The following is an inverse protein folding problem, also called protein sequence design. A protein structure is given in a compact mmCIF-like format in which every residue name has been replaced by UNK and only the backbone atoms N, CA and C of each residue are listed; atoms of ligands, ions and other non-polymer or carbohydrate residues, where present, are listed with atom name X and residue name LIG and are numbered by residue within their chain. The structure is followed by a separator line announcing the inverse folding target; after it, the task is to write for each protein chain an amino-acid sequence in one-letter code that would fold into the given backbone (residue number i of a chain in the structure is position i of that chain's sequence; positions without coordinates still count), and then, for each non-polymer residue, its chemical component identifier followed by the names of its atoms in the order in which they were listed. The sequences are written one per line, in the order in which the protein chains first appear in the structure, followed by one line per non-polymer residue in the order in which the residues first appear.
data_IF_999558974560
#
_entry.id   IF_999558974560
#
_cell.length_a   1.000
_cell.length_b   1.000
_cell.length_c   1.000
_cell.angle_alpha   90.00
_cell.angle_beta   90.00
_cell.angle_gamma   90.00
#
_symmetry.space_group_name_H-M   'P 1'
#
loop_
_entity.id
_entity.type
_entity.pdbx_description
1 polymer ?
#
# COMPACT_ATOMS: atom_id res chain seq x y z
N UNK A 1 -17.24 -3.05 -9.60
CA UNK A 1 -18.11 -1.70 -9.20
C UNK A 1 -18.63 -1.06 -10.72
N UNK A 2 -19.74 -0.26 -11.16
CA UNK A 2 -20.04 -0.21 -12.60
C UNK A 2 -19.24 1.07 -12.68
N UNK A 3 -18.77 1.10 -13.80
CA UNK A 3 -17.65 1.84 -14.28
C UNK A 3 -18.65 3.42 -14.24
N UNK A 4 -19.69 2.98 -14.88
CA UNK A 4 -20.78 4.44 -15.35
C UNK A 4 -21.49 4.99 -14.39
N UNK A 5 -21.31 4.27 -13.11
CA UNK A 5 -22.27 5.15 -11.98
C UNK A 5 -21.10 6.04 -11.46
N UNK A 6 -19.56 5.62 -11.56
CA UNK A 6 -18.99 6.08 -11.23
C UNK A 6 -18.51 7.70 -11.61
N UNK A 7 -18.29 7.29 -13.17
CA UNK A 7 -18.44 8.67 -14.09
C UNK A 7 -19.34 9.70 -13.76
N UNK A 8 -20.96 9.01 -13.72
CA UNK A 8 -22.06 9.67 -13.13
C UNK A 8 -21.92 10.38 -11.96
N UNK A 9 -21.68 9.95 -10.80
CA UNK A 9 -21.31 10.48 -9.73
C UNK A 9 -20.17 11.59 -9.00
N UNK A 10 -18.82 11.15 -10.29
CA UNK A 10 -17.76 12.45 -10.52
C UNK A 10 -18.28 13.76 -11.21
N UNK A 11 -19.29 13.78 -12.06
CA UNK A 11 -19.97 14.21 -12.94
C UNK A 11 -18.85 14.61 -14.28
N UNK A 12 -17.94 13.64 -14.70
CA UNK A 12 -17.19 13.34 -15.85
C UNK A 12 -17.48 12.70 -16.71
N UNK A 13 -16.79 12.85 -17.79
CA UNK A 13 -16.69 11.78 -19.04
C UNK A 13 -15.82 11.12 -19.60
N UNK A 14 -14.83 10.85 -18.93
CA UNK A 14 -14.11 10.09 -19.28
C UNK A 14 -13.52 9.86 -18.04
N UNK A 15 -12.64 8.40 -17.96
CA UNK A 15 -12.01 7.72 -16.67
C UNK A 15 -11.16 8.40 -16.33
N UNK A 16 -10.01 9.25 -17.59
CA UNK A 16 -9.10 9.57 -16.72
C UNK A 16 -9.40 10.92 -15.85
N UNK A 17 -10.26 11.15 -15.83
CA UNK A 17 -11.02 12.76 -14.75
C UNK A 17 -11.40 12.10 -13.71
N UNK A 18 -11.66 10.85 -13.37
CA UNK A 18 -12.44 10.85 -12.15
C UNK A 18 -11.06 10.79 -10.75
N UNK A 19 -9.91 10.81 -10.71
CA UNK A 19 -9.05 10.80 -9.75
C UNK A 19 -9.26 12.17 -9.39
N UNK A 20 -9.19 13.19 -10.38
CA UNK A 20 -9.18 14.53 -9.63
C UNK A 20 -10.50 14.87 -9.67
N UNK A 21 -11.29 14.58 -10.12
CA UNK A 21 -12.83 14.83 -9.33
C UNK A 21 -13.25 14.38 -8.20
N UNK A 22 -12.37 13.12 -7.73
CA UNK A 22 -12.60 12.84 -6.68
C UNK A 22 -12.34 13.11 -5.22
N UNK A 23 -10.52 13.89 -6.02
CA UNK A 23 -10.45 14.24 -5.02
C UNK A 23 -10.75 15.70 -4.52
N UNK A 24 -11.15 16.37 -5.70
CA UNK A 24 -11.81 17.60 -5.38
C UNK A 24 -13.18 17.94 -4.74
N UNK A 25 -13.90 16.55 -4.81
CA UNK A 25 -14.96 16.65 -4.23
C UNK A 25 -14.99 15.53 -2.44
N UNK A 26 -13.90 15.38 -2.44
CA UNK A 26 -13.38 14.42 -0.66
C UNK A 26 -13.30 15.86 -0.34
N UNK A 27 -12.28 17.08 -0.72
CA UNK A 27 -12.03 18.18 0.04
C UNK A 27 -12.66 19.19 -0.09
N UNK A 28 -14.17 19.29 -0.09
CA UNK A 28 -15.39 20.23 -0.45
C UNK A 28 -16.59 19.61 0.43
N UNK A 29 -17.75 20.82 0.76
CA UNK A 29 -18.82 20.22 1.44
C UNK A 29 -19.69 19.28 1.05
N UNK A 30 -19.30 18.74 0.01
CA UNK A 30 -19.89 17.46 -0.93
C UNK A 30 -19.20 16.23 -0.44
N UNK A 31 -17.99 15.83 0.31
CA UNK A 31 -17.38 14.60 0.95
C UNK A 31 -18.44 13.39 1.68
N UNK A 32 -19.39 14.17 2.11
CA UNK A 32 -20.52 13.27 3.26
C UNK A 32 -21.59 12.50 1.93
N UNK A 33 -22.04 13.26 1.25
CA UNK A 33 -22.74 12.92 -0.14
C UNK A 33 -21.81 11.55 -0.79
N UNK A 34 -20.74 12.37 -1.31
CA UNK A 34 -20.11 11.38 -2.26
C UNK A 34 -19.47 10.52 -1.70
N UNK A 35 -19.03 10.03 -0.17
CA UNK A 35 -19.13 8.76 0.28
C UNK A 35 -20.43 7.63 0.34
N UNK A 36 -21.48 8.51 0.53
CA UNK A 36 -22.64 7.47 0.58
C UNK A 36 -23.28 7.07 -0.24
N UNK A 37 -23.07 8.29 -1.66
CA UNK A 37 -23.49 7.58 -3.12
C UNK A 37 -22.44 6.69 -3.36
N UNK A 38 -20.81 6.52 -3.14
CA UNK A 38 -20.14 5.33 -3.55
C UNK A 38 -20.61 4.10 -2.96
N UNK A 39 -20.46 4.45 -1.60
CA UNK A 39 -20.74 3.40 -0.66
C UNK A 39 -22.18 2.53 -0.70
N UNK A 40 -23.40 3.18 -1.21
CA UNK A 40 -24.38 2.23 -1.87
C UNK A 40 -24.12 1.34 -3.13
N UNK A 41 -23.13 2.32 -4.41
CA UNK A 41 -22.79 1.36 -5.50
C UNK A 41 -21.65 0.46 -4.99
N UNK A 42 -20.88 0.52 -4.38
CA UNK A 42 -19.85 -0.18 -4.29
C UNK A 42 -20.10 -1.48 -3.83
N UNK A 43 -20.86 -1.85 -3.51
CA UNK A 43 -21.22 -3.46 -3.46
C UNK A 43 -19.98 -4.48 -2.06
N UNK A 44 -19.78 -5.15 -2.16
CA UNK A 44 -19.01 -6.08 -1.39
C UNK A 44 -17.95 -5.09 -0.70
N UNK A 45 -18.00 -4.58 0.48
CA UNK A 45 -17.21 -3.66 1.01
C UNK A 45 -15.41 -4.87 1.26
N UNK A 46 -16.26 -6.20 1.44
CA UNK A 46 -14.89 -6.92 1.69
C UNK A 46 -13.34 -7.42 0.71
N UNK A 47 -14.33 -6.63 -0.19
CA UNK A 47 -13.38 -6.59 -1.40
C UNK A 47 -12.87 -5.01 -2.00
N UNK A 48 -11.79 -4.86 -2.43
CA UNK A 48 -11.28 -3.44 -3.47
C UNK A 48 -12.00 -3.67 -5.00
N UNK A 49 -12.85 -3.06 -4.82
CA UNK A 49 -14.08 -2.80 -6.01
C UNK A 49 -13.80 -1.51 -7.12
N UNK A 50 -12.59 -0.97 -6.13
CA UNK A 50 -11.86 -0.35 -7.35
C UNK A 50 -10.33 -0.58 -7.97
N UNK A 51 -10.21 -1.72 -7.51
CA UNK A 51 -8.69 -2.51 -8.01
C UNK A 51 -8.75 -2.69 -9.84
N UNK A 52 -10.56 -3.39 -9.91
CA UNK A 52 -10.97 -3.77 -11.58
C UNK A 52 -10.95 -2.28 -12.70
N UNK A 53 -11.12 -1.37 -11.79
CA UNK A 53 -11.27 -0.03 -12.48
C UNK A 53 -9.88 0.42 -12.68
N UNK A 54 -9.11 0.31 -12.32
CA UNK A 54 -7.71 0.88 -12.55
C UNK A 54 -7.34 -0.45 -13.65
N UNK A 55 -7.17 -1.09 -13.53
CA UNK A 55 -6.89 -2.74 -14.26
C UNK A 55 -7.10 -2.30 -16.09
N UNK A 56 -7.90 -1.82 -15.85
CA UNK A 56 -8.69 -1.49 -17.33
C UNK A 56 -7.40 -0.45 -18.22
N UNK A 57 -7.10 0.04 -17.33
CA UNK A 57 -6.56 1.56 -18.05
C UNK A 57 -4.87 1.40 -17.90
N UNK A 58 -4.62 0.53 -18.71
CA UNK A 58 -3.09 0.03 -19.14
C UNK A 58 -1.76 1.09 -19.42
N UNK A 59 -2.36 1.79 -19.46
CA UNK A 59 -0.76 3.00 -19.96
C UNK A 59 0.15 3.40 -18.92
N UNK A 60 -0.34 3.75 -17.54
CA UNK A 60 0.95 3.51 -16.91
C UNK A 60 1.67 2.40 -16.07
N UNK A 61 0.72 1.17 -16.11
CA UNK A 61 1.57 -0.21 -15.54
C UNK A 61 2.99 -0.32 -16.05
N UNK A 62 3.50 -0.21 -17.17
CA UNK A 62 4.56 -0.32 -17.93
C UNK A 62 5.89 0.38 -17.29
N UNK A 63 5.19 1.62 -16.71
CA UNK A 63 6.20 2.77 -16.38
C UNK A 63 6.50 2.73 -14.91
N UNK A 64 5.09 2.36 -14.37
CA UNK A 64 5.50 2.37 -12.81
C UNK A 64 5.33 0.93 -12.14
N UNK A 65 5.67 -0.33 -13.22
CA UNK A 65 5.94 -1.31 -12.67
C UNK A 65 4.88 -1.84 -11.78
N UNK A 66 3.47 -1.45 -12.22
CA UNK A 66 2.49 -1.37 -10.53
C UNK A 66 1.91 -2.82 -10.81
N UNK A 67 2.06 -3.78 -10.37
CA UNK A 67 1.02 -5.15 -10.21
C UNK A 67 0.48 -5.24 -9.10
N UNK A 68 -0.83 -4.79 -9.25
CA UNK A 68 -2.25 -5.54 -8.57
C UNK A 68 -1.92 -6.62 -7.51
N UNK A 69 -2.06 -6.99 -6.50
CA UNK A 69 -1.92 -8.03 -5.77
C UNK A 69 -3.18 -8.74 -6.25
N UNK A 70 -3.20 -9.77 -6.61
CA UNK A 70 -4.23 -11.09 -6.76
C UNK A 70 -5.03 -11.97 -5.95
N UNK A 71 -6.46 -11.67 -5.53
CA UNK A 71 -7.23 -11.33 -4.38
C UNK A 71 -6.50 -13.08 -3.03
N UNK A 72 -6.36 -14.11 -4.28
CA UNK A 72 -5.78 -15.87 -3.39
C UNK A 72 -4.58 -14.84 -2.50
N UNK A 73 -3.71 -14.05 -2.91
CA UNK A 73 -2.58 -14.07 -3.24
C UNK A 73 -2.16 -12.37 -1.34
N UNK A 74 -3.44 -11.68 -1.79
CA UNK A 74 -3.90 -10.63 -0.34
C UNK A 74 -4.29 -11.68 0.48
N UNK A 75 -5.23 -12.59 0.21
CA UNK A 75 -5.19 -13.23 0.86
C UNK A 75 -4.92 -14.64 1.65
N UNK A 76 -3.54 -14.99 1.56
CA UNK A 76 -2.71 -15.43 2.00
C UNK A 76 -2.11 -14.98 2.81
N UNK A 77 -1.61 -13.74 2.25
CA UNK A 77 -0.85 -12.92 2.53
C UNK A 77 -1.64 -12.58 4.33
N UNK A 78 -2.91 -11.69 4.44
CA UNK A 78 -3.38 -11.63 5.39
C UNK A 78 -3.89 -13.04 6.31
N UNK A 79 -3.71 -14.43 5.95
CA UNK A 79 -4.12 -15.25 7.02
C UNK A 79 -2.68 -15.76 7.47
N UNK A 80 -1.40 -15.77 6.68
CA UNK A 80 0.04 -15.64 7.54
C UNK A 80 0.26 -15.14 8.29
N UNK A 81 0.18 -13.64 7.78
CA UNK A 81 0.41 -12.60 8.77
C UNK A 81 -0.15 -12.73 9.97
N UNK A 82 0.46 -12.00 11.34
CA UNK A 82 0.22 -11.86 12.89
C UNK A 82 -0.79 -11.11 12.73
N UNK A 83 -1.60 -10.82 14.21
CA UNK A 83 -2.48 -9.78 14.30
C UNK A 83 -1.53 -8.77 15.43
N UNK A 84 -2.23 -7.79 15.10
CA UNK A 84 -1.86 -6.48 15.81
C UNK A 84 -3.06 -5.34 15.74
N UNK A 85 -2.41 -4.43 16.54
CA UNK A 85 -3.36 -2.92 16.99
C UNK A 85 -3.06 -2.16 15.79
N UNK A 86 -2.39 -2.14 15.19
CA UNK A 86 -1.84 -1.37 14.17
C UNK A 86 -1.41 -1.73 13.14
N UNK A 87 -1.44 -1.41 12.04
CA UNK A 87 -1.04 -1.87 10.89
C UNK A 87 -0.23 -0.79 9.87
N UNK A 88 0.81 -1.37 8.98
CA UNK A 88 1.40 -0.21 7.71
C UNK A 88 1.14 -1.28 6.35
N UNK A 89 1.06 -0.22 5.60
CA UNK A 89 0.83 -0.97 3.79
C UNK A 89 1.68 -0.08 3.32
N UNK A 90 2.99 -0.03 3.29
CA UNK A 90 4.43 0.64 2.82
C UNK A 90 3.88 1.16 1.31
N UNK A 91 2.91 0.37 0.46
CA UNK A 91 2.87 0.69 -1.24
C UNK A 91 1.57 -0.04 -1.04
N UNK A 92 0.33 0.96 -0.87
CA UNK A 92 -0.82 0.44 -0.73
C UNK A 92 -1.87 0.44 -1.76
N UNK A 93 -1.35 1.01 -2.88
CA UNK A 93 -2.38 0.78 -3.89
C UNK A 93 -3.44 1.41 -3.87
N UNK A 94 -4.70 1.11 -3.46
CA UNK A 94 -5.84 1.01 -3.85
C UNK A 94 -6.33 0.50 -2.33
N UNK A 95 -5.59 0.14 -1.96
CA UNK A 95 -5.54 -0.54 -0.57
C UNK A 95 -6.57 -2.10 -0.14
N UNK A 96 -6.32 -2.83 -1.18
CA UNK A 96 -6.25 -4.31 -1.83
C UNK A 96 -6.17 -5.18 -0.44
N UNK A 97 -4.82 -4.88 0.12
CA UNK A 97 -3.67 -5.88 0.59
C UNK A 97 -3.98 -5.59 2.08
N UNK A 98 -4.65 -4.42 2.03
CA UNK A 98 -5.04 -3.94 3.69
C UNK A 98 -6.36 -4.15 3.91
N UNK A 99 -7.25 -4.16 3.07
CA UNK A 99 -8.55 -4.70 2.81
C UNK A 99 -8.77 -6.22 3.49
N UNK A 100 -7.87 -6.86 2.67
CA UNK A 100 -7.77 -8.23 2.86
C UNK A 100 -7.13 -8.69 4.31
N UNK A 101 -6.07 -8.06 4.43
CA UNK A 101 -6.01 -8.00 5.87
C UNK A 101 -6.96 -7.59 7.28
N UNK A 102 -7.38 -6.57 7.01
CA UNK A 102 -8.74 -6.40 8.22
C UNK A 102 -9.68 -7.16 8.24
N UNK A 103 -9.98 -7.69 7.15
CA UNK A 103 -11.10 -9.08 6.96
C UNK A 103 -11.21 -10.32 8.03
N UNK A 104 -9.66 -10.20 8.39
CA UNK A 104 -8.85 -11.35 9.01
C UNK A 104 -8.38 -10.86 10.10
N UNK A 105 -8.40 -9.54 10.41
CA UNK A 105 -7.58 -9.19 11.66
C UNK A 105 -8.68 -7.99 11.48
N UNK A 106 -9.91 -8.46 12.67
CA UNK A 106 -10.69 -7.31 12.61
C UNK A 106 -10.61 -6.03 14.07
N UNK A 107 -9.56 -6.64 14.71
CA UNK A 107 -8.60 -5.80 15.73
C UNK A 107 -8.37 -4.65 15.88
N UNK A 108 -7.57 -4.30 14.43
CA UNK A 108 -7.06 -3.38 14.23
C UNK A 108 -7.75 -2.48 14.39
N UNK A 109 -7.05 -1.29 15.05
CA UNK A 109 -7.28 0.21 15.88
C UNK A 109 -6.95 1.30 14.82
N UNK A 110 -5.48 1.12 14.15
CA UNK A 110 -5.22 2.06 13.40
C UNK A 110 -4.28 1.19 12.09
N UNK A 111 -4.63 1.84 11.17
CA UNK A 111 -3.69 1.66 9.93
C UNK A 111 -3.06 3.36 9.16
N UNK A 112 -1.85 3.08 8.77
CA UNK A 112 -0.91 3.66 7.99
C UNK A 112 -0.77 3.27 6.58
N UNK A 113 -1.05 3.84 5.65
CA UNK A 113 -0.76 3.62 3.77
C UNK A 113 -0.01 4.52 3.87
N UNK A 114 1.09 4.26 2.90
CA UNK A 114 2.13 5.11 1.80
C UNK A 114 1.37 4.53 0.45
N UNK A 115 0.96 5.54 -0.64
CA UNK A 115 1.17 5.67 -1.76
C UNK A 115 1.98 6.83 -2.44
N UNK A 116 2.72 6.15 -3.46
CA UNK A 116 3.39 7.36 -4.65
C UNK A 116 2.35 7.97 -5.67
N UNK A 117 1.15 7.24 -6.01
CA UNK A 117 -0.02 7.29 -7.17
C UNK A 117 -0.84 8.60 -6.79
N UNK A 118 -0.81 9.58 -7.00
CA UNK A 118 -1.98 11.19 -7.02
C UNK A 118 -3.42 10.24 -7.35
N UNK A 119 -3.16 9.58 -8.57
CA UNK A 119 -4.00 8.87 -9.60
C UNK A 119 -4.76 7.89 -8.32
N UNK A 120 -4.19 7.32 -7.36
CA UNK A 120 -4.67 6.46 -6.71
C UNK A 120 -4.80 6.17 -5.47
N UNK A 121 -4.70 7.81 -4.75
CA UNK A 121 -4.93 8.37 -3.69
C UNK A 121 -6.11 8.68 -3.20
N UNK A 122 -7.17 8.84 -4.43
CA UNK A 122 -8.87 9.17 -3.77
C UNK A 122 -9.45 7.97 -3.76
N UNK A 123 -9.00 7.03 -4.19
CA UNK A 123 -9.57 5.66 -4.09
C UNK A 123 -9.30 4.72 -3.01
N UNK A 124 -8.05 4.72 -2.07
CA UNK A 124 -7.93 4.84 -1.22
C UNK A 124 -8.63 5.30 0.30
N UNK A 125 -8.16 6.42 0.11
CA UNK A 125 -8.84 6.86 0.93
C UNK A 125 -10.46 6.47 0.87
N UNK A 126 -11.19 6.38 -0.03
CA UNK A 126 -12.66 6.26 -0.15
C UNK A 126 -12.62 4.93 0.69
N UNK A 127 -11.80 4.09 0.01
CA UNK A 127 -11.87 2.94 0.53
C UNK A 127 -11.79 2.12 1.94
N UNK A 128 -10.97 3.13 2.76
CA UNK A 128 -10.31 3.42 4.13
C UNK A 128 -12.21 4.35 4.68
N UNK A 129 -12.04 5.06 4.03
CA UNK A 129 -13.23 6.27 4.80
C UNK A 129 -14.97 5.13 4.71
N UNK A 130 -15.27 4.43 3.71
CA UNK A 130 -16.56 3.86 3.72
C UNK A 130 -16.94 2.69 4.68
N UNK A 131 -15.26 2.10 4.84
CA UNK A 131 -14.86 1.52 5.99
C UNK A 131 -14.98 1.52 7.16
N UNK A 132 -14.85 2.90 7.47
CA UNK A 132 -14.71 3.47 8.61
C UNK A 132 -13.47 3.30 9.88
N UNK A 133 -12.61 3.01 8.61
CA UNK A 133 -10.99 2.47 9.38
C UNK A 133 -10.55 4.10 9.79
N UNK A 134 -10.12 4.12 11.01
CA UNK A 134 -9.24 4.77 11.52
C UNK A 134 -7.77 4.97 11.25
N UNK A 135 -7.12 5.85 10.10
CA UNK A 135 -6.22 5.78 8.99
C UNK A 135 -5.12 7.11 9.12
N UNK A 136 -4.18 6.73 8.68
CA UNK A 136 -2.94 8.16 8.24
C UNK A 136 -3.11 7.55 6.53
N UNK A 137 -3.52 8.36 5.52
CA UNK A 137 -2.28 8.08 4.46
C UNK A 137 -1.41 8.70 4.29
N UNK A 138 -0.30 8.61 3.61
CA UNK A 138 0.61 9.02 3.27
C UNK A 138 0.50 9.34 1.76
N UNK A 139 0.67 10.48 0.90
CA UNK A 139 1.00 10.56 -0.68
C UNK A 139 1.85 11.30 -0.28
N UNK A 140 3.48 10.40 -0.97
CA UNK A 140 5.02 10.24 -0.98
C UNK A 140 5.43 9.45 -1.35
N UNK A 141 6.79 9.32 -1.52
CA UNK A 141 7.85 8.82 -2.14
C UNK A 141 7.98 7.82 -0.64
N UNK A 142 7.98 6.44 0.00
CA UNK A 142 8.63 6.34 0.99
C UNK A 142 10.23 5.93 0.76
N UNK A 143 10.55 5.71 -0.54
CA UNK A 143 11.71 5.71 -0.41
C UNK A 143 12.79 6.86 -0.33
N UNK A 144 12.47 7.86 -0.73
CA UNK A 144 13.37 8.79 -0.65
C UNK A 144 12.32 10.19 0.38
N UNK A 145 10.93 9.22 1.35
CA UNK A 145 10.14 10.13 2.43
C UNK A 145 10.19 11.41 2.08
N UNK A 146 9.75 12.10 0.51
CA UNK A 146 9.40 13.27 0.12
C UNK A 146 7.83 13.19 0.28
N UNK A 147 7.55 14.01 1.20
CA UNK A 147 5.87 13.78 1.70
C UNK A 147 5.13 14.70 0.53
N UNK A 148 3.94 14.42 -0.43
CA UNK A 148 2.76 15.47 -0.91
C UNK A 148 1.92 15.93 -0.50
N UNK A 149 1.47 15.33 0.48
CA UNK A 149 0.13 15.16 1.52
C UNK A 149 0.17 14.64 1.90
N UNK A 150 -0.72 14.29 3.14
CA UNK A 150 -1.01 13.61 4.25
C UNK A 150 -2.19 14.08 4.64
N UNK A 151 -3.29 12.44 4.84
CA UNK A 151 -4.46 12.71 5.07
C UNK A 151 -4.38 11.56 6.45
N UNK A 152 -5.70 12.11 6.88
CA UNK A 152 -6.27 11.18 8.16
C UNK A 152 -7.65 11.14 8.06
N UNK A 153 -7.89 9.98 8.61
CA UNK A 153 -9.43 9.46 7.93
C UNK A 153 -9.92 9.09 9.45
N UNK A 154 -10.92 9.59 10.24
CA UNK A 154 -11.63 9.51 11.58
C UNK A 154 -13.34 9.30 11.50
N UNK A 155 -13.57 8.05 11.97
CA UNK A 155 -15.04 8.03 11.88
C UNK A 155 -15.57 7.88 10.38
N UNK A 156 -15.06 7.86 9.02
CA UNK A 156 -15.13 7.73 8.17
C UNK A 156 -15.09 9.27 7.33
N UNK A 157 -14.93 10.15 8.20
CA UNK A 157 -14.34 11.32 7.77
C UNK A 157 -12.89 11.80 7.21
N UNK A 158 -12.48 11.97 5.80
CA UNK A 158 -11.56 12.64 5.56
C UNK A 158 -10.84 14.01 5.66
N UNK A 159 -9.62 14.25 6.14
CA UNK A 159 -9.18 15.35 6.26
C UNK A 159 -7.95 15.38 6.01
N UNK A 160 -7.18 16.71 5.74
CA UNK A 160 -5.88 17.14 5.29
C UNK A 160 -5.07 17.49 6.52
N UNK A 161 -3.59 16.33 6.61
CA UNK A 161 -3.11 17.17 7.84
C UNK A 161 -1.45 17.93 7.33
N UNK A 162 -0.93 18.13 8.32
CA UNK A 162 0.46 18.80 7.97
C UNK A 162 1.57 17.55 7.99
N UNK A 163 1.34 16.89 8.75
CA UNK A 163 2.47 15.90 9.38
C UNK A 163 1.84 14.32 9.92
N UNK A 164 2.46 13.39 9.06
CA UNK A 164 1.92 12.02 9.44
C UNK A 164 2.88 11.84 10.82
N UNK A 165 2.04 10.81 11.67
CA UNK A 165 2.85 10.45 13.20
C UNK A 165 3.45 9.98 13.19
N UNK A 166 4.42 9.85 14.03
CA UNK A 166 5.84 9.23 14.47
C UNK A 166 6.17 7.84 15.04
N UNK A 167 4.79 7.59 14.75
CA UNK A 167 3.98 6.06 15.52
C UNK A 167 4.62 5.00 14.45
N UNK A 168 5.47 3.93 15.19
CA UNK A 168 5.14 2.30 15.04
C UNK A 168 4.26 1.51 15.21
N UNK A 169 4.43 0.84 14.40
CA UNK A 169 3.44 -0.07 14.48
C UNK A 169 3.60 -1.84 14.36
N UNK A 170 2.69 -2.72 14.96
CA UNK A 170 2.56 -3.68 15.46
C UNK A 170 2.83 -4.74 14.14
N UNK A 171 2.36 -4.06 13.01
CA UNK A 171 2.37 -5.08 11.70
C UNK A 171 2.73 -4.34 10.49
N UNK A 172 3.45 -4.79 9.40
CA UNK A 172 3.56 -3.98 8.25
C UNK A 172 3.50 -5.46 7.33
N UNK A 173 2.56 -4.69 6.34
CA UNK A 173 2.15 -5.69 5.04
C UNK A 173 2.51 -4.80 3.59
N UNK A 174 3.21 -5.15 2.59
CA UNK A 174 3.55 -4.81 1.29
C UNK A 174 3.18 -5.58 0.47
N UNK A 175 3.07 -4.96 -0.64
CA UNK A 175 2.98 -5.74 -2.07
C UNK A 175 3.98 -4.26 -2.96
N UNK A 176 5.45 -4.67 -2.59
CA UNK A 176 6.00 -3.27 -2.94
C UNK A 176 6.72 -3.44 -4.84
N UNK A 177 6.35 -2.61 -5.59
CA UNK A 177 7.18 -2.87 -7.04
C UNK A 177 8.65 -2.91 -7.02
N UNK A 178 8.01 -4.60 -8.13
CA UNK A 178 9.42 -5.33 -8.21
C UNK A 178 10.50 -4.56 -8.71
N UNK A 179 11.70 -4.98 -8.24
CA UNK A 179 13.07 -4.78 -8.60
C UNK A 179 13.09 -3.24 -9.81
N UNK A 180 12.42 -2.32 -9.68
CA UNK A 180 12.83 -0.71 -9.61
C UNK A 180 13.90 -0.43 -9.54
N UNK A 181 14.55 0.38 -10.09
CA UNK A 181 15.88 1.48 -9.87
C UNK A 181 15.39 2.81 -9.10
N UNK A 182 16.01 3.16 -7.94
CA UNK A 182 15.90 4.30 -7.11
C UNK A 182 17.06 5.02 -6.38
N UNK A 183 16.69 6.45 -5.87
CA UNK A 183 18.05 7.16 -5.90
C UNK A 183 18.34 6.59 -4.44
N UNK A 184 19.47 5.67 -4.00
CA UNK A 184 20.02 6.11 -2.71
C UNK A 184 20.09 6.56 -2.10
N UNK A 185 19.46 6.96 -0.70
CA UNK A 185 19.73 7.87 0.48
C UNK A 185 20.10 7.52 1.71
N UNK A 186 20.96 7.82 2.23
CA UNK A 186 21.84 6.85 3.38
C UNK A 186 21.11 8.29 4.77
N UNK A 187 20.27 7.79 5.13
CA UNK A 187 19.24 7.42 6.55
C UNK A 187 19.35 6.60 7.68
N UNK A 188 18.69 6.56 8.82
CA UNK A 188 18.44 5.83 9.90
C UNK A 188 18.20 4.29 9.69
N UNK A 189 16.82 4.22 8.77
CA UNK A 189 16.24 2.92 7.97
C UNK A 189 17.20 1.88 7.19
N UNK A 190 18.89 2.54 7.26
CA UNK A 190 19.62 1.99 6.61
C UNK A 190 20.48 1.64 7.41
N UNK A 191 20.72 2.30 8.66
CA UNK A 191 22.31 2.00 9.22
C UNK A 191 22.52 0.61 9.62
N UNK A 192 21.67 0.06 9.98
CA UNK A 192 22.29 -1.31 10.26
C UNK A 192 22.57 -2.48 9.53
N UNK A 193 21.33 -2.36 8.13
CA UNK A 193 21.30 -3.34 7.59
C UNK A 193 22.19 -2.91 6.06
N UNK A 194 22.69 -1.64 5.63
CA UNK A 194 23.37 -1.46 4.68
C UNK A 194 22.35 -0.72 3.77
N UNK A 195 23.01 -0.49 2.63
CA UNK A 195 21.75 0.55 1.94
C UNK A 195 21.23 -0.29 0.37
N UNK A 196 20.44 -0.80 -0.14
CA UNK A 196 20.17 -1.33 -1.14
C UNK A 196 21.04 -0.81 -2.45
N UNK A 197 20.93 -1.69 -3.58
CA UNK A 197 21.86 -1.45 -4.77
C UNK A 197 20.75 -0.48 -5.74
N UNK A 198 21.83 0.62 -6.56
CA UNK A 198 20.73 1.60 -6.96
C UNK A 198 19.64 0.89 -7.59
N UNK A 199 20.00 -0.02 -8.39
CA UNK A 199 19.31 -0.86 -9.35
C UNK A 199 18.10 -1.71 -9.09
N UNK A 200 17.70 -1.77 -7.52
CA UNK A 200 16.64 -2.53 -7.10
C UNK A 200 16.43 -2.37 -5.82
N UNK A 201 15.84 -1.85 -5.71
CA UNK A 201 14.82 -0.82 -4.65
C UNK A 201 14.29 -2.62 -3.68
N UNK A 202 14.20 -3.90 -3.92
CA UNK A 202 13.64 -4.82 -3.23
C UNK A 202 13.99 -4.49 -1.61
N UNK A 203 15.12 -4.27 -1.24
CA UNK A 203 15.73 -4.14 -0.03
C UNK A 203 15.72 -2.94 0.47
N UNK A 204 15.39 -2.11 0.36
CA UNK A 204 15.12 -0.57 0.59
C UNK A 204 13.59 -0.57 1.11
N UNK A 205 12.80 -1.11 0.24
CA UNK A 205 11.56 -1.40 0.80
C UNK A 205 11.09 -1.86 1.73
N UNK A 206 11.86 -3.29 2.22
CA UNK A 206 11.99 -3.98 3.22
C UNK A 206 12.30 -3.32 4.41
N UNK A 207 13.37 -2.81 4.70
CA UNK A 207 14.22 -2.03 5.13
C UNK A 207 12.79 -0.53 6.13
N UNK A 208 12.83 0.25 5.04
CA UNK A 208 11.74 0.92 4.99
C UNK A 208 10.54 0.26 6.17
N UNK A 209 9.75 -0.90 5.34
CA UNK A 209 9.07 -1.26 6.12
C UNK A 209 9.55 -1.93 7.74
N UNK A 210 10.09 -2.40 7.98
CA UNK A 210 11.26 -2.88 8.96
C UNK A 210 11.14 -1.93 9.96
N UNK A 211 11.78 -0.42 9.70
CA UNK A 211 11.97 0.83 10.12
C UNK A 211 10.90 1.20 10.63
N UNK A 212 9.78 1.16 10.74
CA UNK A 212 8.34 1.42 10.75
C UNK A 212 7.86 0.44 11.76
N UNK A 213 8.36 -1.05 12.21
CA UNK A 213 8.03 -1.59 13.35
C UNK A 213 7.88 -1.08 14.34
N UNK A 214 7.09 -1.33 15.51
CA UNK A 214 7.58 -1.77 16.89
C UNK A 214 8.23 -2.62 17.14
N UNK A 215 9.29 -3.11 18.53
CA UNK A 215 9.71 -3.62 19.31
C UNK A 215 8.84 -5.18 19.51
N UNK A 216 9.56 -5.94 18.08
CA UNK A 216 8.94 -7.42 18.82
C UNK A 216 7.56 -7.39 17.82
N UNK A 217 7.11 -6.51 16.74
CA UNK A 217 6.16 -5.84 15.79
C UNK A 217 6.73 -7.57 14.69
N UNK A 218 5.72 -7.63 13.78
CA UNK A 218 6.29 -8.51 12.55
C UNK A 218 5.57 -8.04 11.19
N UNK A 219 6.54 -8.21 10.17
CA UNK A 219 5.89 -7.87 8.71
C UNK A 219 6.02 -9.09 7.75
N UNK A 220 5.43 -9.11 7.04
CA UNK A 220 4.71 -9.94 5.48
C UNK A 220 4.91 -9.24 4.31
N UNK A 221 5.99 -9.30 3.47
CA UNK A 221 6.08 -8.49 2.39
C UNK A 221 5.87 -9.60 0.76
N UNK A 222 5.64 -9.09 -0.15
CA UNK A 222 5.59 -10.08 -1.27
C UNK A 222 6.94 -9.77 -2.20
N UNK A 223 7.77 -10.28 -2.47
CA UNK A 223 9.14 -9.72 -3.16
C UNK A 223 9.13 -10.81 -4.20
N UNK A 224 10.81 -10.35 -5.34
CA UNK A 224 10.97 -11.35 -6.12
C UNK A 224 11.71 -12.24 -5.90
N UNK A 225 11.68 -13.51 -6.43
CA UNK A 225 12.86 -14.35 -6.06
C UNK A 225 14.38 -14.11 -5.78
N UNK A 226 14.66 -13.14 -6.44
CA UNK A 226 15.91 -12.50 -6.51
C UNK A 226 16.35 -12.21 -4.86
N UNK A 227 15.62 -11.86 -4.14
CA UNK A 227 16.17 -11.15 -2.84
C UNK A 227 16.73 -12.43 -2.19
N UNK A 228 16.28 -13.92 -2.61
CA UNK A 228 16.74 -14.74 -1.88
C UNK A 228 18.41 -15.32 -2.47
N UNK A 229 19.04 -14.82 -3.46
CA UNK A 229 19.86 -15.28 -4.03
C UNK A 229 21.36 -14.32 -4.78
N UNK A 230 20.50 -13.18 -4.83
CA UNK A 230 21.44 -11.86 -5.49
C UNK A 230 22.17 -11.59 -4.54
N UNK A 231 23.95 -11.65 -5.13
CA UNK A 231 25.07 -11.14 -4.41
C UNK A 231 25.18 -9.52 -4.11
N UNK A 232 26.42 -9.67 -3.80
CA UNK A 232 26.90 -7.90 -3.10
C UNK A 232 25.90 -7.40 -2.22
N UNK A 233 25.94 -6.09 -2.23
CA UNK A 233 24.67 -5.31 -1.04
C UNK A 233 23.53 -5.84 -0.75
N UNK A 234 22.76 -6.63 -1.55
CA UNK A 234 21.43 -7.67 -1.53
C UNK A 234 22.03 -8.57 -0.61
N UNK A 235 23.15 -9.53 -1.10
CA UNK A 235 23.56 -10.25 -0.34
C UNK A 235 23.84 -10.20 1.62
N UNK A 236 25.11 -9.25 1.18
CA UNK A 236 24.96 -8.25 2.72
C UNK A 236 24.15 -7.82 3.83
N UNK A 237 23.17 -7.21 3.10
CA UNK A 237 21.85 -7.05 4.21
C UNK A 237 21.24 -8.33 4.56
N UNK A 238 20.92 -9.09 3.46
CA UNK A 238 20.27 -10.41 3.55
C UNK A 238 21.00 -11.46 4.78
N UNK A 239 22.61 -11.03 5.23
CA UNK A 239 23.24 -12.28 6.00
C UNK A 239 23.36 -11.24 7.48
N UNK A 240 22.99 -9.96 6.80
CA UNK A 240 22.44 -9.44 8.41
C UNK A 240 21.42 -9.49 8.89
N UNK A 241 20.20 -9.52 7.92
CA UNK A 241 18.93 -9.57 8.49
C UNK A 241 18.66 -11.32 9.28
N UNK A 242 19.72 -12.10 8.62
CA UNK A 242 19.49 -13.87 9.11
C UNK A 242 20.65 -13.41 10.64
N UNK A 243 21.42 -12.90 10.83
CA UNK A 243 22.29 -12.93 11.89
C UNK A 243 21.54 -12.46 12.92
N UNK A 244 20.81 -11.40 12.42
CA UNK A 244 20.15 -10.75 13.92
C UNK A 244 18.53 -11.43 14.06
N UNK A 245 18.17 -12.73 13.59
CA UNK A 245 17.24 -13.59 13.57
C UNK A 245 15.82 -12.54 12.72
N UNK A 246 16.17 -11.53 12.15
CA UNK A 246 14.75 -10.96 11.38
C UNK A 246 13.51 -11.53 10.58
N UNK A 247 14.79 -12.73 10.15
CA UNK A 247 13.64 -13.38 8.78
C UNK A 247 13.18 -15.01 9.81
N UNK A 248 11.68 -15.03 9.79
CA UNK A 248 11.34 -16.11 10.13
C UNK A 248 10.74 -16.78 8.73
N UNK A 249 10.23 -16.46 8.30
CA UNK A 249 9.49 -17.56 7.07
C UNK A 249 9.62 -17.15 5.98
N UNK A 250 10.12 -17.91 4.75
CA UNK A 250 9.95 -18.14 3.57
C UNK A 250 8.89 -18.89 2.81
N UNK A 251 8.06 -18.08 2.12
CA UNK A 251 6.39 -18.59 1.57
C UNK A 251 7.09 -18.85 -0.26
N UNK A 252 7.26 -20.00 -0.48
CA UNK A 252 7.97 -19.81 -2.45
C UNK A 252 6.04 -19.66 -2.65
N UNK A 253 6.20 -18.64 -3.70
CA UNK A 253 4.70 -18.84 -4.43
C UNK A 253 4.67 -19.46 -5.85
N UNK A 254 3.70 -19.81 -6.54
CA UNK A 254 3.63 -20.51 -7.67
C UNK A 254 3.97 -19.79 -8.71
N UNK A 255 4.22 -19.97 -9.93
CA UNK A 255 4.46 -19.03 -10.88
C UNK A 255 3.15 -19.01 -11.41
N UNK A 256 3.55 -17.71 -12.57
CA UNK A 256 2.12 -16.60 -13.02
C UNK A 256 0.86 -16.09 -12.03
N UNK A 257 1.55 -16.27 -10.76
CA UNK A 257 0.26 -15.61 -10.08
C UNK A 257 0.01 -14.00 -10.19
N UNK A 258 1.02 -13.58 -10.35
CA UNK A 258 0.58 -12.04 -11.14
C UNK A 258 1.17 -12.00 -13.45
N UNK A 259 -0.24 -11.03 -13.50
CA UNK A 259 -0.09 -11.11 -14.58
C UNK A 259 1.05 -10.68 -15.75
N UNK A 260 1.79 -9.63 -15.08
CA UNK A 260 2.99 -8.69 -16.05
C UNK A 260 4.06 -9.23 -15.30
N UNK A 261 4.62 -10.10 -14.46
CA UNK A 261 5.72 -10.44 -14.10
C UNK A 261 6.16 -12.47 -14.65
N UNK A 262 6.73 -11.79 -15.32
CA UNK A 262 7.77 -12.94 -16.11
C UNK A 262 8.38 -13.62 -14.61
#
# INVERSE_FOLDING_TARGET
MNREAILEICGVKEVFEVPQALIKKLFSPEQSDLLNRISVIYGDKRLDQFRDFFQDEGADRKKLKQDYTPDGVAELLARVSVSGKSLADICAGTGSLTIQYLNYHPDVEFVRCEEFSAKVIPFLLINLAIRKIDAEVIHGDSLTQELFAVYAIKDGVISQIDNPSDRKVDVVISNPPYSMSWTPISDERFDIYGLAPRSKADFAFLLHGFHQLEDGGSMSLILPHGVLFRANSEGAIRQQLLAHGAIDTIIGLAPNLFLNTG
#
